data_IF_072027635567
#
_entry.id   IF_072027635567
#
_cell.length_a   1.000
_cell.length_b   1.000
_cell.length_c   1.000
_cell.angle_alpha   90.00
_cell.angle_beta   90.00
_cell.angle_gamma   90.00
#
_symmetry.space_group_name_H-M   'P 1'
#
loop_
_entity.id
_entity.type
_entity.pdbx_description
1 polymer ?
#
# COMPACT_ATOMS: atom_id res chain seq x y z
N UNK A 1 -16.94 11.54 4.13
CA UNK A 1 -15.86 11.12 3.48
C UNK A 1 -15.14 9.82 4.85
N UNK A 2 -14.84 8.71 4.43
CA UNK A 2 -13.89 8.30 5.24
C UNK A 2 -12.56 7.62 5.24
N UNK A 3 -12.10 7.66 6.40
CA UNK A 3 -10.62 7.19 6.82
C UNK A 3 -10.54 5.98 5.86
N UNK A 4 -9.00 5.98 5.25
CA UNK A 4 -8.33 4.72 4.71
C UNK A 4 -7.09 4.22 5.23
N UNK A 5 -7.12 3.31 5.31
CA UNK A 5 -5.44 2.21 6.31
C UNK A 5 -4.94 1.82 4.95
N UNK A 6 -4.01 1.97 5.25
CA UNK A 6 -2.97 1.00 4.58
C UNK A 6 -1.71 0.04 5.56
N UNK A 7 -2.19 -1.16 5.10
CA UNK A 7 -2.11 -2.32 5.57
C UNK A 7 -0.93 -3.28 5.01
N UNK A 8 -0.48 -4.70 5.98
CA UNK A 8 0.40 -5.11 4.90
C UNK A 8 1.27 -5.79 5.60
N UNK A 9 1.78 -6.98 5.44
CA UNK A 9 2.88 -8.02 5.92
C UNK A 9 4.23 -6.97 6.46
N UNK A 10 5.14 -7.71 7.41
CA UNK A 10 6.35 -7.32 7.35
C UNK A 10 7.08 -7.23 5.52
N UNK A 11 7.68 -6.15 5.79
CA UNK A 11 8.46 -5.70 4.21
C UNK A 11 7.55 -5.76 3.31
N UNK A 12 6.42 -5.44 3.42
CA UNK A 12 5.43 -4.73 1.95
C UNK A 12 5.86 -4.13 1.25
N UNK A 13 6.41 -2.86 1.94
CA UNK A 13 6.50 -1.62 1.67
C UNK A 13 5.94 -0.46 2.22
N UNK A 14 4.79 -0.33 3.31
CA UNK A 14 4.24 0.79 3.81
C UNK A 14 4.82 1.99 3.85
N UNK A 15 6.00 2.07 5.04
CA UNK A 15 6.98 2.98 5.06
C UNK A 15 7.28 3.68 4.17
N UNK A 16 7.98 2.89 3.60
CA UNK A 16 8.24 3.52 2.10
C UNK A 16 7.31 3.87 1.03
N UNK A 17 6.16 3.08 1.06
CA UNK A 17 5.12 4.21 0.26
C UNK A 17 4.66 4.92 0.97
N UNK A 18 4.28 5.45 2.21
CA UNK A 18 4.00 6.36 2.87
C UNK A 18 4.90 7.43 2.29
N UNK A 19 6.02 7.37 2.67
CA UNK A 19 7.03 8.32 2.01
C UNK A 19 7.60 8.74 0.94
N UNK A 20 6.94 7.72 -0.02
CA UNK A 20 7.18 8.41 -1.67
C UNK A 20 5.69 9.03 -1.91
N UNK A 21 4.69 8.98 -1.33
CA UNK A 21 3.60 9.80 -0.64
C UNK A 21 3.46 10.94 -0.80
N UNK A 22 4.47 11.44 0.44
CA UNK A 22 4.92 12.31 1.51
C UNK A 22 5.66 13.17 0.35
N UNK A 23 6.50 12.53 0.07
CA UNK A 23 7.73 13.46 -0.95
C UNK A 23 7.26 13.65 -2.22
N UNK A 24 6.57 13.34 -2.53
CA UNK A 24 6.14 13.04 -4.53
C UNK A 24 7.36 13.14 -5.50
N UNK A 25 8.16 12.07 -5.18
CA UNK A 25 9.40 12.21 -6.15
C UNK A 25 9.19 12.78 -7.79
N UNK A 26 8.21 12.41 -8.31
CA UNK A 26 7.73 12.54 -9.80
C UNK A 26 7.34 14.32 -9.91
N UNK A 27 7.54 14.86 -8.48
CA UNK A 27 6.71 16.23 -9.63
C UNK A 27 7.50 16.80 -9.77
N UNK A 28 8.76 16.92 -10.05
CA UNK A 28 10.02 17.53 -11.03
C UNK A 28 9.97 17.44 -12.31
N UNK A 29 9.05 15.82 -12.81
CA UNK A 29 9.38 15.38 -14.24
C UNK A 29 8.19 15.40 -14.87
N UNK A 30 6.87 15.17 -14.23
CA UNK A 30 5.52 14.62 -14.67
C UNK A 30 5.17 16.19 -14.36
N UNK A 31 4.71 17.10 -15.30
CA UNK A 31 4.36 18.67 -16.07
C UNK A 31 2.70 18.23 -15.42
N UNK A 32 2.46 17.00 -15.50
CA UNK A 32 1.19 17.30 -15.79
C UNK A 32 0.12 15.69 -14.90
N UNK A 33 0.93 15.87 -13.49
CA UNK A 33 0.11 15.07 -12.79
C UNK A 33 -1.38 15.43 -12.78
N UNK A 34 -2.38 14.93 -12.37
CA UNK A 34 -3.87 14.94 -12.29
C UNK A 34 -3.81 14.91 -10.75
N UNK A 35 -2.57 14.75 -10.03
CA UNK A 35 -3.19 15.11 -8.31
C UNK A 35 -1.99 15.98 -7.60
N UNK A 36 -2.44 16.57 -6.41
CA UNK A 36 -1.97 17.19 -5.57
C UNK A 36 -1.81 16.44 -4.41
N UNK A 37 -0.72 15.85 -3.49
CA UNK A 37 -0.80 15.75 -1.79
C UNK A 37 -0.08 16.59 -1.28
N UNK A 38 -0.43 16.77 -0.31
CA UNK A 38 0.03 17.73 1.22
C UNK A 38 0.07 16.99 2.50
N UNK A 39 0.97 17.01 2.84
CA UNK A 39 1.49 16.39 4.53
C UNK A 39 0.63 17.61 5.28
N UNK A 40 -0.28 17.05 6.41
CA UNK A 40 -1.26 17.62 7.42
C UNK A 40 -0.26 18.20 8.56
N UNK A 41 0.19 16.98 8.96
CA UNK A 41 1.15 16.95 10.13
C UNK A 41 2.48 17.02 10.22
N UNK A 42 3.22 17.48 11.85
CA UNK A 42 5.05 17.31 11.80
C UNK A 42 4.98 15.80 11.39
N UNK A 43 4.36 14.67 11.54
CA UNK A 43 5.60 13.72 11.12
C UNK A 43 5.12 13.02 9.89
N UNK A 44 4.11 13.62 9.12
CA UNK A 44 4.38 13.29 7.50
C UNK A 44 5.05 14.47 6.90
N UNK A 45 5.24 15.60 7.60
CA UNK A 45 6.40 15.99 7.04
C UNK A 45 7.66 15.58 7.22
N UNK A 46 8.26 15.30 8.50
CA UNK A 46 9.58 14.02 8.54
C UNK A 46 9.55 12.91 7.90
N UNK A 47 8.67 12.77 7.86
CA UNK A 47 8.55 11.65 7.16
C UNK A 47 8.97 11.94 5.03
N UNK A 48 8.36 13.17 4.78
CA UNK A 48 9.00 13.76 3.46
C UNK A 48 10.19 13.91 3.13
N UNK A 49 10.95 14.28 4.66
CA UNK A 49 12.37 14.77 4.55
C UNK A 49 13.39 13.46 5.24
N UNK A 50 12.60 12.21 5.82
CA UNK A 50 13.42 11.09 5.65
C UNK A 50 13.27 10.36 4.36
N UNK A 51 12.48 10.60 3.30
CA UNK A 51 12.73 10.42 1.79
C UNK A 51 13.86 10.81 0.98
N UNK A 52 13.63 12.57 1.52
CA UNK A 52 14.72 12.76 0.80
C UNK A 52 15.91 12.74 1.45
N UNK A 53 15.84 12.47 2.81
CA UNK A 53 17.40 12.34 3.25
C UNK A 53 17.91 10.82 3.66
N UNK A 54 16.99 9.68 3.09
CA UNK A 54 17.53 8.72 3.07
C UNK A 54 17.50 7.72 1.79
N UNK A 55 16.40 7.92 0.97
CA UNK A 55 15.67 7.12 0.30
C UNK A 55 16.66 7.81 -1.13
N UNK A 56 16.83 9.09 -1.53
CA UNK A 56 17.03 10.02 -2.38
C UNK A 56 19.09 9.67 -2.06
N UNK A 57 19.73 9.25 -0.70
CA UNK A 57 21.16 9.22 -0.70
C UNK A 57 20.95 7.64 -0.93
N UNK A 58 20.52 6.83 -1.76
CA UNK A 58 20.31 5.29 -1.63
C UNK A 58 20.19 4.32 -0.80
N UNK A 59 19.76 5.12 0.73
CA UNK A 59 19.34 4.32 1.53
C UNK A 59 18.07 3.52 1.95
N UNK A 60 17.49 2.72 2.99
CA UNK A 60 16.16 2.05 3.19
C UNK A 60 16.18 3.05 4.31
N UNK A 61 14.40 3.12 4.58
CA UNK A 61 13.91 3.61 5.66
C UNK A 61 13.70 2.20 6.56
N UNK A 62 13.86 2.48 8.04
CA UNK A 62 13.96 1.24 8.76
C UNK A 62 12.72 0.73 8.81
N UNK A 63 12.11 -0.65 9.11
CA UNK A 63 11.09 -1.11 9.00
C UNK A 63 10.32 -0.54 10.67
N UNK A 64 8.85 -0.41 10.44
CA UNK A 64 8.51 -0.07 11.83
C UNK A 64 8.93 -1.26 13.21
N UNK A 65 9.22 -0.60 14.12
CA UNK A 65 10.03 -1.43 15.61
C UNK A 65 8.92 -2.34 15.91
N UNK A 66 10.00 -3.15 16.60
CA UNK A 66 8.97 -4.88 17.42
C UNK A 66 8.42 -4.06 18.82
N UNK A 67 8.93 -3.38 18.98
CA UNK A 67 8.75 -2.60 20.28
C UNK A 67 7.15 -1.88 20.28
N UNK A 68 6.69 -1.26 19.08
CA UNK A 68 5.77 -1.16 19.34
C UNK A 68 4.58 -1.93 20.50
N UNK A 69 4.10 -1.49 22.11
CA UNK A 69 2.62 -2.17 22.71
C UNK A 69 1.75 -1.85 22.35
N UNK A 70 1.24 -0.62 22.14
CA UNK A 70 0.24 0.07 21.81
C UNK A 70 0.05 0.90 20.61
N UNK A 71 -1.84 1.57 20.25
CA UNK A 71 -1.55 2.65 19.01
C UNK A 71 -0.67 3.74 19.01
N UNK A 72 -0.63 3.92 20.56
CA UNK A 72 0.01 5.31 20.50
C UNK A 72 1.25 5.18 20.23
N UNK A 73 1.97 4.14 20.59
CA UNK A 73 3.33 4.09 20.33
C UNK A 73 3.81 4.49 18.52
N UNK A 74 2.52 4.66 17.98
CA UNK A 74 2.69 4.87 16.19
C UNK A 74 2.54 6.11 16.12
N UNK A 75 3.38 6.04 15.01
CA UNK A 75 3.14 7.32 14.41
C UNK A 75 2.49 7.33 13.46
N UNK A 76 1.20 8.66 13.60
CA UNK A 76 0.07 9.15 12.93
C UNK A 76 0.71 10.03 11.33
N UNK A 77 0.15 9.21 10.28
CA UNK A 77 0.63 10.23 8.80
C UNK A 77 -0.85 10.59 8.69
N UNK A 78 -1.14 12.18 8.27
CA UNK A 78 -1.87 12.13 7.45
C UNK A 78 -1.95 13.38 6.54
N UNK A 79 -2.82 13.00 5.71
CA UNK A 79 -2.12 13.10 3.66
C UNK A 79 -3.80 14.26 3.10
N UNK A 80 -3.83 15.10 2.76
CA UNK A 80 -4.43 15.56 1.94
C UNK A 80 -4.27 15.06 0.63
N UNK A 81 -5.62 14.74 -0.65
CA UNK A 81 -5.00 14.76 -1.49
C UNK A 81 -6.15 14.90 -2.77
N UNK A 82 -5.37 15.87 -3.75
CA UNK A 82 -6.64 16.61 -4.59
C UNK A 82 -6.15 15.82 -5.46
N UNK A 83 -7.65 15.61 -6.27
CA UNK A 83 -7.30 14.77 -7.66
C UNK A 83 -7.77 15.45 -8.79
N UNK A 84 -7.36 15.85 -10.10
CA UNK A 84 -8.30 17.22 -10.89
C UNK A 84 -8.45 16.29 -12.01
N UNK A 85 -9.88 16.29 -12.28
CA UNK A 85 -9.56 15.39 -13.93
C UNK A 85 -10.46 16.89 -14.59
N UNK A 86 -10.03 16.86 -15.74
CA UNK A 86 -10.48 17.58 -16.93
C UNK A 86 -12.10 17.90 -16.76
N UNK A 87 -12.33 18.48 -16.63
CA UNK A 87 -14.07 18.87 -16.58
C UNK A 87 -14.96 18.00 -15.80
N UNK A 88 -14.14 18.03 -14.46
CA UNK A 88 -14.99 17.42 -13.38
C UNK A 88 -14.66 17.94 -11.83
N UNK A 89 -15.64 17.81 -11.19
CA UNK A 89 -15.35 18.37 -9.68
C UNK A 89 -13.92 18.01 -9.16
N UNK A 90 -13.38 18.73 -8.88
CA UNK A 90 -12.27 17.85 -7.77
C UNK A 90 -12.76 17.01 -6.97
N UNK A 91 -11.94 15.59 -6.45
CA UNK A 91 -12.05 14.97 -5.82
C UNK A 91 -10.94 14.51 -4.53
N UNK A 92 -11.40 15.19 -3.37
CA UNK A 92 -10.55 15.18 -2.08
C UNK A 92 -10.05 14.03 -1.56
N UNK A 93 -9.36 13.34 -0.76
CA UNK A 93 -9.18 12.39 0.22
C UNK A 93 -8.54 13.00 0.86
N UNK A 94 -8.79 12.95 2.12
CA UNK A 94 -8.18 12.50 3.60
C UNK A 94 -7.59 11.54 3.97
N UNK A 95 -6.06 11.41 4.42
CA UNK A 95 -5.64 9.77 4.42
C UNK A 95 -5.07 10.11 5.61
N UNK A 96 -5.70 9.65 7.28
CA UNK A 96 -5.21 9.12 8.77
C UNK A 96 -4.70 7.82 8.33
N UNK A 97 -3.29 7.47 8.29
CA UNK A 97 -2.66 6.47 8.56
C UNK A 97 -1.82 6.08 9.55
N UNK A 98 -1.96 5.08 10.14
CA UNK A 98 -0.60 4.93 11.32
C UNK A 98 0.08 3.49 10.64
N UNK A 99 1.38 3.41 10.79
CA UNK A 99 2.21 2.58 9.90
C UNK A 99 2.34 1.39 10.90
N UNK A 100 1.37 0.47 10.94
CA UNK A 100 1.43 -0.58 11.85
C UNK A 100 2.65 -1.82 11.54
N UNK A 101 3.05 -2.25 12.63
CA UNK A 101 4.29 -3.60 12.02
C UNK A 101 3.14 -4.45 11.65
N UNK A 102 4.35 -5.06 10.67
CA UNK A 102 3.65 -6.18 9.88
C UNK A 102 3.57 -7.29 10.57
N UNK A 103 4.02 -7.61 11.38
CA UNK A 103 3.72 -8.89 12.21
C UNK A 103 2.70 -9.26 12.36
N UNK A 104 1.39 -8.49 12.94
CA UNK A 104 -0.07 -8.36 12.91
C UNK A 104 -0.64 -9.35 12.02
N UNK A 105 0.07 -9.04 10.90
CA UNK A 105 -0.84 -10.25 9.48
C UNK A 105 -0.16 -11.79 9.83
N UNK A 106 1.16 -12.01 11.21
CA UNK A 106 0.98 -13.26 11.30
C UNK A 106 0.01 -13.62 12.67
N UNK A 107 -0.20 -12.60 13.37
CA UNK A 107 -1.08 -12.86 14.29
C UNK A 107 -2.14 -13.06 13.96
N UNK A 108 -3.28 -12.82 12.54
CA UNK A 108 -3.90 -12.66 12.11
C UNK A 108 -4.30 -14.36 11.65
N UNK A 109 -3.33 -14.62 10.81
CA UNK A 109 -2.89 -16.22 10.34
C UNK A 109 -3.06 -16.94 11.53
N UNK A 110 -2.42 -17.05 12.59
CA UNK A 110 -2.62 -17.89 13.58
C UNK A 110 -3.76 -17.92 14.92
N UNK A 111 -4.69 -16.82 14.82
CA UNK A 111 -5.55 -16.16 15.30
C UNK A 111 -5.15 -15.65 17.23
N UNK A 112 -3.84 -15.35 16.75
CA UNK A 112 -3.21 -14.78 17.99
C UNK A 112 -4.09 -13.48 18.47
N UNK A 113 -4.25 -13.41 20.07
CA UNK A 113 -4.62 -11.96 20.32
C UNK A 113 -3.75 -11.57 21.46
N UNK A 114 -3.46 -10.13 21.28
CA UNK A 114 -2.82 -9.34 21.29
C UNK A 114 -2.94 -8.13 21.57
N UNK A 115 -3.17 -7.01 22.44
CA UNK A 115 -3.72 -5.83 22.95
C UNK A 115 -3.91 -4.63 21.23
N UNK A 116 -2.43 -4.77 20.58
CA UNK A 116 -2.15 -3.85 19.42
C UNK A 116 -2.98 -4.39 18.33
N UNK A 117 -3.22 -5.55 18.45
CA UNK A 117 -4.16 -6.55 17.14
C UNK A 117 -5.58 -6.11 17.41
N UNK A 118 -6.48 -6.37 18.37
CA UNK A 118 -7.30 -6.03 18.89
C UNK A 118 -7.60 -4.03 18.11
N UNK A 119 -6.34 -3.72 18.84
CA UNK A 119 -6.39 -1.64 18.24
C UNK A 119 -6.54 -1.72 16.86
N UNK A 120 -5.51 -2.45 15.85
CA UNK A 120 -5.45 -2.58 14.54
C UNK A 120 -6.94 -3.12 14.43
N UNK A 121 -7.21 -3.98 14.58
CA UNK A 121 -8.65 -4.17 13.55
C UNK A 121 -9.66 -3.38 14.17
N UNK A 122 -9.67 -2.80 15.42
CA UNK A 122 -10.89 -1.95 15.70
C UNK A 122 -10.84 -0.87 14.96
N UNK A 123 -9.48 0.10 14.58
CA UNK A 123 -9.15 0.64 13.83
C UNK A 123 -9.45 0.63 12.05
N UNK A 124 -9.16 -0.85 11.93
CA UNK A 124 -9.45 -0.69 10.84
C UNK A 124 -10.71 -1.33 10.48
N UNK A 125 -11.77 -1.63 10.94
CA UNK A 125 -13.49 -2.26 10.77
C UNK A 125 -14.28 -0.99 11.04
N UNK A 126 -13.53 0.15 11.84
CA UNK A 126 -14.52 1.20 12.10
C UNK A 126 -15.43 1.66 10.95
N UNK A 127 -16.59 2.30 11.63
CA UNK A 127 -17.82 2.46 11.03
C UNK A 127 -17.28 3.97 9.82
N UNK A 128 -16.42 4.64 10.39
CA UNK A 128 -15.78 5.55 9.99
C UNK A 128 -14.69 5.36 8.40
N UNK A 129 -14.52 4.14 8.85
CA UNK A 129 -13.54 3.98 7.47
C UNK A 129 -13.96 3.91 6.32
N UNK A 130 -13.44 4.06 4.82
CA UNK A 130 -14.28 3.91 3.47
C UNK A 130 -13.19 2.39 3.06
N UNK A 131 -12.38 1.86 3.45
CA UNK A 131 -11.33 0.83 2.80
C UNK A 131 -10.35 0.95 3.68
N UNK A 132 -9.75 -0.61 3.01
CA UNK A 132 -7.91 -0.80 3.17
C UNK A 132 -7.10 -1.35 2.20
N UNK A 133 -6.70 -0.03 1.75
CA UNK A 133 -5.10 -0.64 0.59
C UNK A 133 -4.38 -1.74 1.49
N UNK A 134 -4.49 -2.46 0.85
CA UNK A 134 -3.68 -4.07 1.32
C UNK A 134 -2.48 -4.39 0.72
N UNK A 135 -0.97 -4.00 0.96
CA UNK A 135 0.19 -4.31 0.24
C UNK A 135 0.38 -5.76 0.63
N UNK A 136 0.75 -6.93 -0.52
CA UNK A 136 0.85 -7.98 -0.47
C UNK A 136 2.17 -7.57 -1.02
N UNK A 137 3.58 -8.54 -0.30
CA UNK A 137 4.55 -8.44 -1.15
C UNK A 137 4.57 -10.12 -0.92
N UNK A 138 6.16 -10.74 -1.68
CA UNK A 138 6.58 -11.88 -2.45
C UNK A 138 6.22 -13.11 -2.06
N UNK A 139 6.37 -13.65 -3.33
CA UNK A 139 5.52 -15.14 -4.05
C UNK A 139 5.95 -16.25 -4.05
N UNK A 140 6.32 -16.93 -2.34
CA UNK A 140 7.29 -17.83 -2.06
C UNK A 140 6.58 -19.08 -2.18
N UNK A 141 7.24 -20.18 -2.10
CA UNK A 141 6.20 -21.25 -1.47
C UNK A 141 5.43 -21.18 -0.36
N UNK A 142 4.51 -21.36 -0.19
CA UNK A 142 3.00 -21.31 0.86
C UNK A 142 2.98 -20.12 1.63
N UNK A 143 3.06 -18.75 0.78
CA UNK A 143 2.57 -17.30 0.80
C UNK A 143 1.47 -16.90 0.32
N UNK A 144 0.70 -17.68 -0.63
CA UNK A 144 -0.47 -17.84 -1.15
C UNK A 144 -1.48 -18.16 -0.10
N UNK A 145 -1.10 -19.47 0.48
CA UNK A 145 -1.33 -20.31 1.74
C UNK A 145 -2.00 -19.59 3.14
N UNK A 146 -0.66 -19.04 3.46
CA UNK A 146 -0.62 -17.88 3.93
C UNK A 146 -1.51 -16.76 3.99
N UNK A 147 -1.67 -16.07 2.87
CA UNK A 147 -2.60 -14.93 2.45
C UNK A 147 -4.19 -15.23 2.74
N UNK A 148 -4.35 -16.52 2.17
CA UNK A 148 -5.73 -16.61 2.18
C UNK A 148 -6.14 -17.21 3.93
N UNK A 149 -5.41 -17.63 4.26
CA UNK A 149 -5.62 -17.49 6.08
C UNK A 149 -5.63 -16.55 6.82
N UNK A 150 -5.02 -15.34 6.67
CA UNK A 150 -5.01 -13.84 6.94
C UNK A 150 -6.49 -13.47 6.08
N UNK A 151 -6.54 -13.21 4.99
CA UNK A 151 -7.68 -12.96 4.53
C UNK A 151 -9.07 -13.44 4.76
N UNK A 152 -8.98 -15.07 5.23
CA UNK A 152 -9.96 -15.65 6.25
C UNK A 152 -10.40 -14.68 7.47
N UNK A 153 -9.56 -14.55 7.93
CA UNK A 153 -9.39 -13.86 9.62
C UNK A 153 -10.14 -12.72 9.20
N UNK A 154 -9.78 -12.14 8.30
CA UNK A 154 -9.91 -10.79 7.66
C UNK A 154 -11.11 -10.36 7.60
N UNK A 155 -11.95 -11.05 6.89
CA UNK A 155 -13.10 -11.39 6.00
C UNK A 155 -13.90 -11.67 7.09
N UNK A 156 -14.23 -12.90 8.44
CA UNK A 156 -14.26 -13.56 9.13
C UNK A 156 -14.95 -12.33 10.41
N UNK A 157 -14.38 -11.01 10.54
CA UNK A 157 -14.08 -10.26 11.50
C UNK A 157 -15.05 -8.95 10.57
N UNK A 158 -14.58 -8.61 9.70
CA UNK A 158 -15.72 -8.19 8.63
C UNK A 158 -16.92 -8.49 8.68
N UNK A 159 -17.34 -9.68 8.98
CA UNK A 159 -18.47 -10.22 8.94
C UNK A 159 -19.14 -9.88 9.85
N UNK A 160 -18.59 -10.14 11.04
CA UNK A 160 -18.64 -9.64 12.56
C UNK A 160 -19.62 -8.58 12.59
N UNK A 161 -18.61 -7.50 12.19
CA UNK A 161 -18.87 -6.32 12.49
C UNK A 161 -19.55 -5.68 11.34
N UNK A 162 -19.99 -6.48 10.70
CA UNK A 162 -20.94 -6.17 9.17
C UNK A 162 -20.64 -5.30 8.89
N UNK A 163 -19.37 -5.02 7.96
CA UNK A 163 -18.79 -4.38 7.34
C UNK A 163 -18.53 -4.52 5.41
N UNK A 164 -18.86 -6.24 6.01
CA UNK A 164 -18.56 -6.95 4.61
C UNK A 164 -19.05 -6.33 3.21
N UNK A 165 -20.11 -5.80 3.31
CA UNK A 165 -21.40 -4.90 2.38
C UNK A 165 -21.11 -3.67 2.19
N UNK A 166 -19.92 -2.75 3.09
CA UNK A 166 -19.87 -1.26 3.12
C UNK A 166 -17.99 -1.18 2.99
N UNK A 167 -17.21 -1.99 3.22
CA UNK A 167 -15.35 -1.79 3.17
C UNK A 167 -15.20 -2.37 1.98
N UNK A 168 -14.15 -1.47 1.18
CA UNK A 168 -13.81 -1.60 0.35
C UNK A 168 -12.11 -2.19 0.44
N UNK A 169 -11.98 -3.31 -0.34
CA UNK A 169 -10.44 -3.61 -0.24
C UNK A 169 -9.76 -3.21 -1.79
N UNK A 170 -8.84 -2.86 -1.33
CA UNK A 170 -8.05 -2.86 -2.73
C UNK A 170 -6.89 -3.62 -2.02
N UNK A 171 -6.51 -4.61 -2.74
CA UNK A 171 -5.18 -5.49 -2.74
C UNK A 171 -4.46 -5.53 -3.85
N UNK A 172 -2.86 -4.97 -3.13
CA UNK A 172 -1.92 -4.49 -4.20
C UNK A 172 -1.03 -5.57 -3.80
N UNK A 173 -0.10 -5.38 -5.30
CA UNK A 173 1.20 -6.16 -5.41
C UNK A 173 1.77 -4.96 -5.47
N UNK A 174 2.92 -5.50 -4.22
CA UNK A 174 3.84 -3.77 -3.94
C UNK A 174 5.00 -4.49 -4.72
N UNK A 175 6.12 -3.79 -4.93
CA UNK A 175 7.05 -3.90 -5.40
C UNK A 175 7.40 -4.56 -6.59
N UNK A 176 6.22 -3.80 -7.73
CA UNK A 176 6.43 -4.32 -9.03
C UNK A 176 7.24 -3.86 -9.79
N UNK A 177 8.50 -3.01 -9.13
CA UNK A 177 9.55 -2.57 -10.02
C UNK A 177 10.20 -3.77 -10.60
N UNK A 178 10.15 -4.58 -10.00
CA UNK A 178 10.55 -5.86 -10.53
C UNK A 178 10.18 -5.93 -11.86
N UNK A 179 11.27 -6.60 -12.72
CA UNK A 179 10.95 -7.02 -13.91
C UNK A 179 10.31 -8.04 -14.88
N UNK A 180 10.14 -9.02 -13.74
CA UNK A 180 9.12 -9.95 -13.72
C UNK A 180 8.02 -9.69 -14.01
N UNK A 181 8.02 -8.67 -13.42
CA UNK A 181 6.27 -8.13 -12.35
C UNK A 181 5.45 -7.16 -13.78
N UNK A 182 6.93 -6.20 -13.89
CA UNK A 182 6.08 -5.58 -14.66
C UNK A 182 5.11 -5.59 -15.82
N UNK A 183 4.61 -6.18 -16.85
CA UNK A 183 3.96 -6.71 -17.27
C UNK A 183 2.89 -7.18 -16.89
N UNK A 184 2.84 -7.51 -15.84
CA UNK A 184 1.27 -7.53 -15.42
C UNK A 184 0.45 -6.61 -14.64
N UNK A 185 1.33 -5.51 -14.29
CA UNK A 185 0.61 -3.93 -13.85
C UNK A 185 -0.42 -3.64 -14.73
N UNK A 186 -0.72 -3.98 -15.53
CA UNK A 186 -2.26 -3.33 -16.48
C UNK A 186 -3.18 -4.04 -16.56
N UNK A 187 -2.94 -5.80 -15.97
CA UNK A 187 -4.44 -6.34 -15.30
C UNK A 187 -3.68 -7.17 -14.33
N UNK A 188 -3.40 -6.58 -13.14
CA UNK A 188 -3.34 -7.15 -11.95
C UNK A 188 -4.08 -8.13 -11.02
N UNK A 189 -5.05 -8.33 -12.02
CA UNK A 189 -5.72 -9.46 -11.11
C UNK A 189 -5.50 -11.02 -11.69
N UNK A 190 -5.58 -10.98 -13.33
CA UNK A 190 -5.27 -12.02 -14.04
C UNK A 190 -3.58 -12.27 -14.46
N UNK A 191 -2.65 -10.91 -14.35
CA UNK A 191 -1.24 -11.35 -14.50
C UNK A 191 -0.32 -10.93 -13.33
N UNK A 192 -0.61 -11.17 -12.09
CA UNK A 192 -0.40 -11.05 -10.60
C UNK A 192 -0.92 -11.87 -9.82
N UNK A 193 -2.24 -11.64 -9.40
CA UNK A 193 -3.21 -12.21 -8.56
C UNK A 193 -3.36 -13.86 -8.65
N UNK A 194 -3.31 -13.97 -9.85
CA UNK A 194 -4.02 -15.31 -10.63
C UNK A 194 -2.71 -16.30 -10.77
N UNK A 195 -1.57 -15.67 -11.02
CA UNK A 195 -0.45 -16.36 -11.50
C UNK A 195 0.21 -16.75 -10.13
N UNK A 196 0.39 -16.01 -9.18
CA UNK A 196 1.07 -15.80 -7.72
C UNK A 196 0.17 -16.46 -6.64
N UNK A 197 -1.05 -15.81 -6.11
CA UNK A 197 -1.79 -15.93 -5.48
C UNK A 197 -3.05 -16.61 -5.48
N UNK A 198 -2.95 -17.55 -6.93
CA UNK A 198 -4.42 -18.14 -7.48
C UNK A 198 -5.81 -19.14 -6.20
N UNK A 199 -4.78 -19.53 -5.16
CA UNK A 199 -5.92 -19.93 -3.89
C UNK A 199 -6.50 -18.46 -3.15
N UNK A 200 -5.28 -17.74 -2.95
CA UNK A 200 -5.95 -16.31 -2.02
C UNK A 200 -7.02 -15.24 -3.31
N UNK A 201 -6.79 -15.50 -3.90
CA UNK A 201 -7.49 -14.89 -5.50
C UNK A 201 -9.06 -15.24 -5.61
N UNK A 202 -9.21 -16.67 -5.58
CA UNK A 202 -10.29 -17.34 -5.49
C UNK A 202 -11.22 -16.61 -4.52
N UNK A 203 -10.60 -17.31 -3.17
CA UNK A 203 -11.03 -16.87 -2.12
C UNK A 203 -11.71 -15.61 -1.49
N UNK A 204 -10.75 -14.61 -2.05
CA UNK A 204 -11.25 -13.46 -2.06
C UNK A 204 -12.59 -13.14 -2.77
N UNK A 205 -12.49 -13.45 -3.96
CA UNK A 205 -13.51 -13.27 -5.65
C UNK A 205 -15.05 -14.07 -4.79
N UNK A 206 -14.82 -15.21 -4.02
CA UNK A 206 -16.06 -16.48 -3.65
C UNK A 206 -16.26 -15.09 -2.44
N UNK A 207 -16.00 -14.31 -1.66
CA UNK A 207 -16.17 -13.99 -0.25
C UNK A 207 -16.54 -12.80 -0.20
N UNK A 208 -15.94 -12.00 -1.02
CA UNK A 208 -15.75 -10.40 -0.67
C UNK A 208 -16.80 -9.93 -2.13
N UNK A 209 -17.82 -9.13 -2.07
CA UNK A 209 -18.56 -8.58 -3.21
C UNK A 209 -17.92 -8.19 -4.24
N UNK A 210 -17.93 -8.32 -5.64
CA UNK A 210 -17.22 -7.63 -6.37
C UNK A 210 -17.02 -5.71 -6.42
N UNK A 211 -18.12 -5.57 -6.02
CA UNK A 211 -18.40 -4.32 -6.24
C UNK A 211 -16.86 -3.31 -4.70
N UNK A 212 -17.25 -4.54 -4.17
CA UNK A 212 -15.56 -4.04 -2.71
C UNK A 212 -14.56 -4.42 -3.00
N UNK A 213 -14.34 -5.30 -3.70
CA UNK A 213 -12.67 -5.62 -4.37
C UNK A 213 -11.90 -4.81 -5.37
N UNK A 214 -11.13 -4.94 -5.57
CA UNK A 214 -9.92 -4.32 -6.26
C UNK A 214 -8.57 -4.78 -6.34
N UNK A 215 -8.06 -5.02 -7.51
CA UNK A 215 -6.54 -5.50 -7.31
C UNK A 215 -5.78 -4.61 -8.21
N UNK A 216 -4.48 -4.47 -7.44
CA UNK A 216 -3.40 -2.87 -8.21
C UNK A 216 -2.45 -3.65 -8.39
N UNK A 217 -1.16 -3.02 -9.02
CA UNK A 217 0.09 -3.33 -9.00
C UNK A 217 0.70 -1.86 -8.27
N UNK A 218 1.70 -1.91 -7.53
CA UNK A 218 2.26 -0.53 -6.86
C UNK A 218 3.75 -0.82 -6.79
N UNK A 219 4.27 -0.20 -7.46
CA UNK A 219 5.78 0.46 -7.32
C UNK A 219 5.67 1.48 -6.86
N UNK A 220 7.02 1.80 -5.62
CA UNK A 220 7.35 2.60 -4.87
C UNK A 220 8.55 3.07 -5.33
N UNK A 221 9.53 2.29 -6.13
CA UNK A 221 10.90 2.68 -6.67
C UNK A 221 10.42 3.41 -8.27
N UNK A 222 9.40 2.41 -8.82
CA UNK A 222 9.23 2.54 -10.44
C UNK A 222 10.39 1.89 -11.23
N UNK A 223 10.47 1.99 -12.62
CA UNK A 223 11.15 1.70 -13.28
C UNK A 223 12.09 2.52 -13.63
N UNK A 224 13.03 2.79 -14.58
CA UNK A 224 14.43 4.02 -14.78
C UNK A 224 13.76 4.53 -16.09
N UNK A 225 12.83 4.18 -16.98
CA UNK A 225 11.65 4.82 -17.91
C UNK A 225 10.76 4.05 -18.70
N UNK A 226 9.93 4.52 -18.88
CA UNK A 226 8.79 3.94 -19.57
C UNK A 226 9.77 3.35 -20.95
N UNK A 227 10.65 3.88 -21.57
CA UNK A 227 11.34 3.26 -22.70
C UNK A 227 12.56 2.01 -22.39
N UNK A 228 12.51 1.97 -20.75
CA UNK A 228 13.95 1.09 -20.20
C UNK A 228 13.05 0.42 -18.89
N UNK A 229 12.32 -0.59 -19.36
CA UNK A 229 11.62 -0.84 -18.13
C UNK A 229 12.76 -1.77 -16.91
N UNK A 230 13.57 -1.53 -16.86
CA UNK A 230 14.95 -1.92 -15.95
C UNK A 230 14.03 -1.60 -13.86
N UNK A 231 14.11 -2.19 -13.70
CA UNK A 231 13.86 -1.97 -11.79
C UNK A 231 15.13 -0.55 -11.43
N UNK A 232 14.11 0.14 -10.77
CA UNK A 232 14.91 1.59 -10.28
C UNK A 232 15.20 0.99 -8.56
N UNK A 233 16.17 -0.10 -8.70
CA UNK A 233 16.17 -0.84 -7.40
C UNK A 233 17.49 -1.62 -6.96
N UNK A 234 18.14 -1.40 -6.47
CA UNK A 234 19.27 -2.41 -6.11
C UNK A 234 18.99 -3.07 -4.77
N UNK A 235 19.42 -4.41 -4.74
CA UNK A 235 20.04 -5.07 -3.58
C UNK A 235 21.22 -4.65 -2.71
N UNK A 236 21.18 -4.03 -1.28
CA UNK A 236 21.86 -3.82 -0.43
C UNK A 236 22.55 -4.80 0.85
N UNK A 237 23.83 -4.51 1.14
CA UNK A 237 23.64 -5.55 2.54
C UNK A 237 23.43 -4.41 3.14
N UNK A 238 22.72 -4.85 4.89
CA UNK A 238 22.50 -4.62 5.72
C UNK A 238 22.84 -5.45 6.82
N UNK A 239 22.67 -4.33 8.52
CA UNK A 239 22.87 -5.37 9.28
C UNK A 239 21.96 -6.37 9.70
N UNK A 240 20.78 -6.02 9.42
CA UNK A 240 19.34 -7.59 8.96
C UNK A 240 19.11 -7.92 8.10
N UNK A 241 20.28 -8.14 7.07
CA UNK A 241 20.16 -8.54 6.23
C UNK A 241 20.03 -7.98 4.59
N UNK A 242 19.30 -8.54 3.56
CA UNK A 242 19.13 -7.79 2.26
C UNK A 242 17.95 -6.57 2.23
N UNK A 243 18.23 -5.52 1.53
CA UNK A 243 17.42 -4.24 1.80
C UNK A 243 17.34 -3.96 0.20
N UNK A 244 16.17 -3.48 0.03
CA UNK A 244 16.29 -2.48 -1.21
C UNK A 244 16.14 -1.43 -1.13
N UNK A 245 17.14 -0.23 -2.25
CA UNK A 245 16.94 0.89 -2.19
C UNK A 245 17.21 1.41 -3.39
N UNK A 246 16.57 2.53 -3.99
CA UNK A 246 16.63 3.47 -5.14
C UNK A 246 18.69 2.99 -5.81
N UNK A 247 18.12 2.87 -7.61
CA UNK A 247 19.51 2.79 -7.90
C UNK A 247 19.85 3.85 -8.58
N UNK A 248 18.91 4.83 -9.29
CA UNK A 248 18.97 5.70 -9.66
C UNK A 248 17.88 6.96 -9.19
N UNK A 249 18.78 7.88 -8.27
CA UNK A 249 17.77 8.26 -7.13
C UNK A 249 17.05 9.60 -8.09
N UNK A 250 17.84 10.25 -9.34
CA UNK A 250 17.25 11.36 -10.26
C UNK A 250 16.07 10.68 -10.86
N UNK A 251 15.84 8.82 -11.22
CA UNK A 251 14.59 8.43 -11.92
C UNK A 251 13.72 7.99 -10.90
N UNK A 252 13.58 8.34 -9.92
CA UNK A 252 12.78 8.15 -9.08
C UNK A 252 11.15 8.29 -9.09
N UNK A 253 10.50 7.67 -10.01
CA UNK A 253 9.49 7.59 -10.57
C UNK A 253 8.07 6.35 -9.78
N UNK A 254 7.56 6.41 -9.17
CA UNK A 254 6.65 5.80 -8.78
C UNK A 254 5.74 5.05 -9.47
N UNK A 255 4.56 3.97 -9.55
CA UNK A 255 3.41 4.20 -9.88
C UNK A 255 2.26 3.40 -9.05
N UNK A 256 0.89 3.09 -9.37
CA UNK A 256 -0.04 2.63 -8.81
C UNK A 256 -0.29 3.43 -7.67
N UNK A 257 0.75 4.43 -7.17
CA UNK A 257 0.12 5.02 -5.78
C UNK A 257 -1.01 5.50 -5.30
N UNK A 258 -1.82 6.25 -6.09
CA UNK A 258 -2.82 6.86 -5.98
C UNK A 258 -4.14 6.48 -6.67
N UNK A 259 -3.87 5.48 -7.48
CA UNK A 259 -5.32 4.74 -8.50
C UNK A 259 -5.89 4.34 -7.42
N UNK A 260 -5.67 3.27 -6.32
CA UNK A 260 -5.99 2.19 -5.32
C UNK A 260 -7.11 3.46 -4.13
N UNK A 261 -6.07 4.53 -3.67
CA UNK A 261 -6.62 5.69 -2.61
C UNK A 261 -7.92 6.13 -3.81
N UNK A 262 -8.26 6.62 -4.63
CA UNK A 262 -9.04 7.13 -5.29
C UNK A 262 -10.27 6.20 -5.26
N UNK A 263 -10.19 4.93 -5.85
CA UNK A 263 -11.44 3.62 -5.47
C UNK A 263 -11.71 3.29 -4.46
N UNK A 264 -10.73 3.43 -3.12
CA UNK A 264 -11.29 3.03 -1.64
C UNK A 264 -12.27 4.15 -1.50
N UNK A 265 -12.22 5.79 -1.47
CA UNK A 265 -12.61 6.78 -1.38
C UNK A 265 -13.82 6.82 -2.08
N UNK A 266 -14.11 6.58 -3.62
CA UNK A 266 -14.95 7.22 -4.75
C UNK A 266 -15.95 5.79 -4.77
N UNK A 267 -15.04 4.57 -4.83
CA UNK A 267 -15.76 3.24 -5.54
C UNK A 267 -15.97 3.87 -7.31
N UNK A 268 -15.02 4.61 -7.75
CA UNK A 268 -14.84 4.34 -9.15
C UNK A 268 -13.09 4.21 -9.60
N UNK A 269 -13.51 3.55 -11.07
CA UNK A 269 -11.89 3.58 -11.27
C UNK A 269 -11.27 4.86 -11.53
N UNK A 270 -9.97 5.35 -11.19
CA UNK A 270 -9.01 6.12 -11.89
C UNK A 270 -8.55 5.94 -13.44
N UNK A 271 -8.69 6.63 -14.39
CA UNK A 271 -8.18 6.61 -15.41
C UNK A 271 -7.07 7.11 -15.35
N UNK A 272 -6.06 6.38 -15.45
CA UNK A 272 -4.61 6.41 -15.10
C UNK A 272 -4.58 6.90 -16.78
N UNK A 273 -2.84 8.16 -16.71
CA UNK A 273 -2.74 8.66 -17.72
C UNK A 273 -1.63 7.18 -17.82
N UNK A 274 -1.79 6.25 -18.72
CA UNK A 274 -0.52 5.33 -18.65
C UNK A 274 0.49 6.06 -20.01
#
# INVERSE_FOLDING_TARGET
MGNIYVIGPRASGKTTYLAALAYQPSRSRRKNQNFKVQALNEETRKLADKAENIILEGASLEPTGKEVKTIDDLEVYSFYIEIHKKWQKKQEINLAVRDYPGEIFEDLAMGSANPLYEEFMNECLGKDVSGCLILLTEWRQGTDKFYKRVFKRFIDLMDKDERLQELRLAVAMSKCERGELWPGRLDPENDLFAIHFPETLSFLKDNIPSKNLQFYAISTFGVLGNKDPRPNRKQELGQEGRYSVLRETDNWSPYGMISPLYWLSTGKRMKENV
#
